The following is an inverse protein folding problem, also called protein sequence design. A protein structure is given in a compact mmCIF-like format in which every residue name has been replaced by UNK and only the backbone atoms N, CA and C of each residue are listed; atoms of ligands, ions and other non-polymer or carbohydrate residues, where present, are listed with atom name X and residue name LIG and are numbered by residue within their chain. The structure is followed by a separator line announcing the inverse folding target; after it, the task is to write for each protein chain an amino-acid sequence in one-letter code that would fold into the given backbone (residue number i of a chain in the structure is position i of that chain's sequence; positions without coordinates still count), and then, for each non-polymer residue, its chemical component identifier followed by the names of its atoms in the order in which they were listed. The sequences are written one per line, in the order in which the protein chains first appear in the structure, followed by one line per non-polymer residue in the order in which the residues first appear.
data_IF_204418887364
#
_entry.id   IF_204418887364
#
_cell.length_a   1.000
_cell.length_b   1.000
_cell.length_c   1.000
_cell.angle_alpha   90.00
_cell.angle_beta   90.00
_cell.angle_gamma   90.00
#
_symmetry.space_group_name_H-M   'P 1'
#
loop_
_entity.id
_entity.type
_entity.pdbx_description
1 polymer ?
#
# COMPACT_ATOMS: atom_id res chain seq x y z
N UNK A 1 7.35 -9.07 -11.04
CA UNK A 1 6.74 -10.39 -10.62
C UNK A 1 6.55 -9.95 -9.11
N UNK A 2 5.38 -10.17 -8.42
CA UNK A 2 4.73 -9.40 -7.07
C UNK A 2 5.04 -10.65 -5.96
N UNK A 3 5.07 -11.98 -6.14
CA UNK A 3 4.83 -13.10 -5.66
C UNK A 3 5.55 -12.84 -3.78
N UNK A 4 6.97 -12.27 -4.29
CA UNK A 4 7.69 -11.69 -2.93
C UNK A 4 6.80 -11.13 -1.89
N UNK A 5 5.75 -9.91 -2.58
CA UNK A 5 5.28 -8.99 -1.33
C UNK A 5 4.57 -9.83 -0.46
N UNK A 6 3.20 -11.02 -1.22
CA UNK A 6 2.98 -11.79 -0.61
C UNK A 6 2.89 -12.93 0.37
N UNK A 7 4.59 -12.81 0.92
CA UNK A 7 5.11 -13.65 1.40
C UNK A 7 5.44 -12.80 2.89
N UNK A 8 5.57 -11.66 2.75
CA UNK A 8 5.89 -10.26 3.84
C UNK A 8 5.34 -10.64 4.67
N UNK A 9 3.85 -10.65 5.01
CA UNK A 9 2.70 -11.26 6.38
C UNK A 9 3.47 -12.18 6.89
N UNK A 10 4.16 -13.14 6.58
CA UNK A 10 4.55 -14.33 7.02
C UNK A 10 5.83 -13.96 7.93
N UNK A 11 6.73 -13.70 7.06
CA UNK A 11 8.20 -13.04 6.73
C UNK A 11 8.47 -11.80 7.90
N UNK A 12 7.72 -11.15 7.90
CA UNK A 12 7.86 -9.80 8.70
C UNK A 12 6.44 -9.72 9.44
N UNK A 13 5.62 -10.57 10.13
CA UNK A 13 4.24 -10.27 10.84
C UNK A 13 4.44 -9.19 11.86
N UNK A 14 5.98 -9.10 12.73
CA UNK A 14 5.67 -8.68 13.40
C UNK A 14 7.31 -7.87 14.31
N UNK A 15 7.46 -6.94 13.63
CA UNK A 15 9.36 -6.75 14.80
C UNK A 15 9.30 -5.16 14.99
N UNK A 16 10.40 -4.94 15.62
CA UNK A 16 10.57 -3.33 16.15
C UNK A 16 11.44 -2.82 14.88
N UNK A 17 10.86 -1.82 14.65
CA UNK A 17 12.14 -0.81 13.65
C UNK A 17 12.54 0.26 14.39
N UNK A 18 13.81 1.02 14.24
CA UNK A 18 14.72 1.43 15.39
C UNK A 18 14.67 2.61 14.02
N UNK A 19 14.74 3.88 14.94
CA UNK A 19 15.35 5.32 13.84
C UNK A 19 16.77 5.77 14.05
N UNK A 20 16.74 6.68 13.57
CA UNK A 20 18.61 7.11 13.54
C UNK A 20 18.81 7.32 15.03
N UNK A 21 17.46 7.80 15.65
CA UNK A 21 17.75 8.64 17.43
C UNK A 21 17.71 7.22 18.37
N UNK A 22 17.04 6.17 17.86
CA UNK A 22 17.24 4.91 18.68
C UNK A 22 15.70 4.81 19.37
N UNK A 23 14.55 5.58 18.63
CA UNK A 23 12.94 5.77 19.10
C UNK A 23 12.33 4.61 18.07
N UNK A 24 11.68 3.82 18.97
CA UNK A 24 11.47 2.34 19.06
C UNK A 24 10.03 2.22 18.81
N UNK A 25 9.42 1.26 17.58
CA UNK A 25 8.02 1.55 16.81
C UNK A 25 8.08 -0.16 16.82
N UNK A 26 6.66 -0.50 17.35
CA UNK A 26 6.30 -1.79 17.17
C UNK A 26 5.37 -2.19 15.96
N UNK A 27 6.28 -2.46 15.24
CA UNK A 27 5.11 -2.77 13.83
C UNK A 27 4.83 -4.36 13.48
N UNK A 28 3.19 -4.43 12.58
CA UNK A 28 2.40 -5.49 12.49
C UNK A 28 2.28 -5.07 11.13
N UNK A 29 2.44 -6.50 10.21
CA UNK A 29 2.63 -6.71 8.58
C UNK A 29 1.31 -7.69 8.51
N UNK A 30 0.13 -7.02 7.82
CA UNK A 30 -0.67 -8.38 7.58
C UNK A 30 -1.26 -8.31 5.88
N UNK A 31 -1.96 -9.13 5.24
CA UNK A 31 -2.59 -8.58 3.79
C UNK A 31 -3.72 -8.21 4.22
N UNK A 32 -3.24 -7.42 3.30
CA UNK A 32 -5.04 -6.44 2.57
C UNK A 32 -5.58 -6.91 1.34
N UNK A 33 -7.16 -6.51 1.33
CA UNK A 33 -7.42 -7.25 0.18
C UNK A 33 -7.37 -6.15 -0.82
N UNK A 34 -7.41 -6.22 -2.57
CA UNK A 34 -7.21 -5.36 -3.00
C UNK A 34 -9.03 -5.86 -4.04
N UNK A 35 -8.99 -4.68 -4.82
CA UNK A 35 -10.02 -4.65 -5.89
C UNK A 35 -9.43 -5.42 -6.95
N UNK A 36 -10.60 -6.39 -7.84
CA UNK A 36 -9.70 -7.59 -8.76
C UNK A 36 -9.22 -6.70 -10.54
N UNK A 37 -7.94 -6.00 -9.95
CA UNK A 37 -7.59 -5.02 -10.89
C UNK A 37 -5.97 -5.46 -11.53
N UNK A 38 -5.70 -5.77 -12.51
CA UNK A 38 -4.50 -6.11 -13.67
C UNK A 38 -4.06 -7.83 -13.33
N UNK A 39 -3.20 -8.02 -13.91
CA UNK A 39 -2.73 -9.56 -13.96
C UNK A 39 -2.02 -10.10 -12.61
N UNK A 40 -1.85 -8.91 -11.90
CA UNK A 40 -1.46 -9.67 -10.09
C UNK A 40 -1.47 -8.22 -9.53
N UNK A 41 -1.68 -8.76 -8.38
CA UNK A 41 -2.01 -7.25 -7.17
C UNK A 41 -1.66 -7.91 -5.58
N UNK A 42 -1.05 -7.55 -4.87
CA UNK A 42 -0.72 -7.63 -3.54
C UNK A 42 -0.71 -6.57 -2.77
N UNK A 43 -1.95 -6.34 -1.69
CA UNK A 43 -2.24 -5.68 -1.01
C UNK A 43 -1.82 -6.24 0.43
N UNK A 44 -1.01 -4.85 1.00
CA UNK A 44 -0.20 -5.15 2.58
C UNK A 44 -1.31 -3.68 3.78
N UNK A 45 -1.17 -4.02 4.78
CA UNK A 45 -1.36 -3.29 5.93
C UNK A 45 -0.56 -3.03 6.85
N UNK A 46 0.30 -2.14 7.11
CA UNK A 46 1.58 -1.75 8.34
C UNK A 46 1.05 -1.18 8.98
N UNK A 47 1.22 -1.54 10.32
CA UNK A 47 0.48 -0.70 11.37
C UNK A 47 2.04 -0.73 12.55
N UNK A 48 2.39 0.79 12.64
CA UNK A 48 3.74 0.89 13.75
C UNK A 48 3.03 1.66 14.63
N UNK A 49 2.96 0.93 16.00
CA UNK A 49 2.76 1.58 17.26
C UNK A 49 4.14 2.35 17.78
N UNK A 50 4.29 3.19 18.33
CA UNK A 50 5.21 3.81 19.51
C UNK A 50 4.92 5.09 19.59
N UNK A 51 6.15 6.06 19.79
CA UNK A 51 6.39 7.56 20.11
C UNK A 51 6.56 8.42 18.78
N UNK A 52 5.84 9.33 18.90
CA UNK A 52 5.84 10.50 17.54
C UNK A 52 5.78 11.31 18.59
N UNK A 53 6.53 12.47 18.47
CA UNK A 53 6.84 13.70 19.22
C UNK A 53 6.51 13.61 20.87
N UNK A 54 7.07 12.21 21.52
CA UNK A 54 6.77 12.05 22.50
C UNK A 54 5.65 11.49 23.10
N UNK A 55 4.63 11.57 22.21
CA UNK A 55 2.95 11.10 22.25
C UNK A 55 3.30 9.78 22.01
N UNK A 56 2.06 8.53 22.86
CA UNK A 56 1.69 7.33 21.95
C UNK A 56 1.09 7.56 20.78
N UNK A 57 1.26 7.20 19.64
CA UNK A 57 0.36 7.34 18.14
C UNK A 57 0.83 5.78 17.32
N UNK A 58 -0.32 5.93 16.71
CA UNK A 58 -0.14 4.34 15.68
C UNK A 58 -0.56 5.42 14.65
N UNK A 59 0.86 4.99 13.59
CA UNK A 59 0.73 4.80 12.24
C UNK A 59 -0.06 3.91 11.24
N UNK A 60 -0.57 3.86 10.58
CA UNK A 60 -1.26 2.75 9.85
C UNK A 60 -0.82 3.45 7.81
N UNK A 61 -0.56 2.36 7.45
CA UNK A 61 -0.28 2.59 5.78
C UNK A 61 -0.50 1.26 5.27
N UNK A 62 -1.41 1.72 4.29
CA UNK A 62 -1.77 0.44 3.39
C UNK A 62 -0.79 0.42 2.11
N UNK A 63 -0.49 -0.56 2.14
CA UNK A 63 0.44 -0.71 1.11
C UNK A 63 -0.31 -1.70 -0.29
N UNK A 64 -0.73 -1.07 -1.55
CA UNK A 64 -1.12 -1.70 -2.65
C UNK A 64 0.05 -1.79 -4.09
N UNK A 65 0.35 -2.95 -4.62
CA UNK A 65 1.22 -3.40 -5.69
C UNK A 65 0.31 -3.83 -6.86
N UNK A 66 -0.20 -3.47 -7.87
CA UNK A 66 -0.81 -3.96 -9.07
C UNK A 66 0.20 -4.01 -10.09
N UNK A 67 0.32 -5.32 -11.04
CA UNK A 67 1.24 -5.83 -12.31
C UNK A 67 0.09 -5.15 -13.42
N UNK A 68 0.48 -4.50 -14.11
CA UNK A 68 0.06 -4.16 -15.65
C UNK A 68 0.98 -4.85 -17.03
N UNK A 69 0.46 -5.97 -17.47
CA UNK A 69 1.48 -6.38 -18.54
C UNK A 69 3.00 -6.25 -17.95
N UNK A 70 4.25 -5.37 -18.41
CA UNK A 70 5.43 -5.46 -17.55
C UNK A 70 5.44 -4.42 -16.81
N UNK A 71 4.54 -3.37 -16.44
CA UNK A 71 4.66 -2.22 -15.82
C UNK A 71 3.88 -2.38 -14.28
N UNK A 72 3.85 -1.69 -13.07
CA UNK A 72 3.20 -1.66 -12.01
C UNK A 72 2.95 -0.76 -11.59
N UNK A 73 1.86 -0.30 -10.86
CA UNK A 73 1.78 0.79 -9.47
C UNK A 73 1.83 0.53 -8.52
N UNK A 74 2.25 1.24 -7.82
CA UNK A 74 2.66 0.92 -6.49
C UNK A 74 2.28 2.19 -5.50
N UNK A 75 1.28 2.18 -4.88
CA UNK A 75 0.70 3.11 -3.38
C UNK A 75 0.97 2.97 -2.77
N UNK A 76 1.26 4.13 -1.61
CA UNK A 76 1.03 4.01 -0.59
C UNK A 76 -0.16 5.19 0.28
N UNK A 77 -0.51 4.50 0.94
CA UNK A 77 -1.78 5.66 1.54
C UNK A 77 -1.63 4.96 3.15
N UNK A 78 -1.58 6.34 3.99
CA UNK A 78 -1.47 6.22 5.51
C UNK A 78 -1.87 7.55 6.22
N UNK A 79 -2.08 7.08 7.23
CA UNK A 79 -2.43 7.84 8.58
C UNK A 79 -2.59 8.00 9.81
N UNK A 80 -2.44 8.77 10.81
CA UNK A 80 -2.32 8.59 11.86
C UNK A 80 -3.93 7.80 12.98
N UNK A 81 -3.88 7.15 13.76
CA UNK A 81 -4.93 6.00 13.70
C UNK A 81 -5.86 5.39 12.94
N UNK A 82 -5.40 4.95 11.55
CA UNK A 82 -5.59 4.54 10.39
C UNK A 82 -5.58 4.40 9.21
N UNK A 83 -5.69 3.76 8.35
CA UNK A 83 -5.97 4.49 6.80
C UNK A 83 -6.74 3.90 6.06
N UNK A 84 -7.22 5.32 5.35
CA UNK A 84 -8.78 5.30 4.83
C UNK A 84 -8.60 3.77 4.05
N UNK A 85 -8.47 3.00 3.88
CA UNK A 85 -8.13 1.69 2.92
C UNK A 85 -9.16 1.36 1.53
N UNK A 86 -10.21 2.55 1.59
CA UNK A 86 -11.76 2.39 0.39
C UNK A 86 -10.72 3.21 -0.54
N UNK A 87 -10.03 4.59 -0.04
CA UNK A 87 -9.44 5.02 -1.28
C UNK A 87 -8.11 4.67 -1.28
N UNK A 88 -8.04 4.06 -0.84
CA UNK A 88 -6.31 2.73 -1.34
C UNK A 88 -7.27 1.83 -2.19
N UNK A 89 -8.62 1.43 -1.91
CA UNK A 89 -9.18 0.48 -3.49
C UNK A 89 -9.46 1.07 -4.44
N UNK A 90 -10.05 2.46 -4.13
CA UNK A 90 -10.69 3.56 -5.17
C UNK A 90 -9.69 4.29 -6.09
N UNK A 91 -7.96 4.30 -5.66
CA UNK A 91 -6.89 4.32 -6.12
C UNK A 91 -6.89 3.47 -6.68
N UNK A 92 -6.90 1.72 -6.24
CA UNK A 92 -6.23 0.82 -7.40
C UNK A 92 -6.77 0.59 -8.22
N UNK A 93 -8.50 1.13 -8.42
CA UNK A 93 -9.30 0.67 -9.20
C UNK A 93 -9.43 1.56 -10.38
N UNK A 94 -9.37 2.67 -9.81
CA UNK A 94 -9.21 3.77 -10.82
C UNK A 94 -8.17 4.38 -11.90
N UNK A 95 -6.48 4.13 -10.81
CA UNK A 95 -5.25 3.90 -11.30
C UNK A 95 -4.96 2.97 -12.05
N UNK A 96 -5.13 1.55 -12.32
CA UNK A 96 -4.94 0.87 -12.60
C UNK A 96 -5.58 0.47 -14.27
N UNK A 97 -6.81 1.03 -14.72
CA UNK A 97 -6.94 0.91 -16.13
C UNK A 97 -6.15 2.21 -17.07
N UNK A 98 -6.47 3.08 -15.87
CA UNK A 98 -5.43 4.66 -16.72
C UNK A 98 -3.96 4.15 -16.66
N UNK A 99 -3.23 3.61 -16.24
CA UNK A 99 -1.78 2.69 -16.59
C UNK A 99 -2.34 2.17 -17.47
N UNK A 100 -2.89 1.31 -17.85
CA UNK A 100 -3.47 0.52 -18.88
C UNK A 100 -3.56 1.24 -20.42
N UNK A 101 -4.12 2.04 -20.47
CA UNK A 101 -4.38 2.95 -21.31
C UNK A 101 -3.48 3.88 -21.57
N UNK A 102 -2.32 4.19 -20.79
CA UNK A 102 -1.26 4.89 -21.22
C UNK A 102 -0.08 3.63 -21.68
N UNK A 103 -0.09 2.63 -21.20
CA UNK A 103 0.61 1.67 -22.10
C UNK A 103 -0.11 1.16 -23.26
N UNK A 104 -0.88 1.47 -23.54
CA UNK A 104 -1.75 1.30 -25.23
C UNK A 104 -1.33 2.54 -26.22
N UNK A 105 -0.58 3.44 -25.08
CA UNK A 105 -0.41 5.10 -25.98
C UNK A 105 -1.40 5.99 -26.27
N UNK A 106 -2.48 5.88 -25.01
CA UNK A 106 -4.01 6.53 -25.33
C UNK A 106 -3.82 7.76 -24.48
N UNK A 107 -4.13 8.74 -24.31
CA UNK A 107 -3.87 9.87 -23.03
C UNK A 107 -5.45 9.23 -22.47
N UNK A 108 -5.14 9.13 -20.98
CA UNK A 108 -6.39 8.85 -19.99
C UNK A 108 -6.99 10.32 -19.85
N UNK A 109 -8.74 10.23 -19.03
CA UNK A 109 -9.48 10.96 -18.86
C UNK A 109 -8.48 12.14 -17.66
N UNK A 110 -8.72 13.89 -17.68
CA UNK A 110 -8.00 14.48 -17.23
C UNK A 110 -8.48 14.32 -15.70
N UNK A 111 -9.73 13.73 -15.02
CA UNK A 111 -10.22 13.32 -13.77
C UNK A 111 -10.66 11.65 -14.27
N UNK A 112 -10.37 10.83 -12.80
CA UNK A 112 -11.04 9.49 -12.31
C UNK A 112 -12.72 10.11 -12.05
N UNK A 113 -13.01 8.76 -12.61
CA UNK A 113 -14.39 8.62 -12.67
C UNK A 113 -14.76 8.20 -10.97
N UNK A 114 -15.93 8.76 -10.05
CA UNK A 114 -16.20 8.69 -8.95
C UNK A 114 -17.33 7.45 -9.18
#
# INVERSE_FOLDING_TARGET
RLAWVATLPQKCAAFTAVDGQGGRQNVQVVSARLPDEGDARQGLQVTMNGQLDGEPSTLTLDVAAVRVGGSALFLTNGGLNGAESDSTAQAVQQGTPRLQQVLEGKTPAASPTN
#
